data_IF_195122958465
#
_entry.id   IF_195122958465
#
_cell.length_a   1.000
_cell.length_b   1.000
_cell.length_c   1.000
_cell.angle_alpha   90.00
_cell.angle_beta   90.00
_cell.angle_gamma   90.00
#
_symmetry.space_group_name_H-M   'P 1'
#
loop_
_entity.id
_entity.type
_entity.pdbx_description
1 polymer ?
#
# COMPACT_ATOMS: atom_id res chain seq x y z
N UNK A 1 5.12 -19.81 -0.20
CA UNK A 1 5.06 -20.18 0.91
C UNK A 1 3.82 -20.79 1.66
N UNK A 2 3.53 -22.26 1.73
CA UNK A 2 2.27 -22.74 2.06
C UNK A 2 1.54 -22.73 2.97
N UNK A 3 0.29 -22.20 2.98
CA UNK A 3 -0.24 -22.00 4.33
C UNK A 3 -1.35 -22.73 3.99
N UNK A 4 -2.27 -22.93 5.08
CA UNK A 4 -3.69 -24.03 5.20
C UNK A 4 -4.76 -22.60 5.31
N UNK A 5 -5.77 -22.91 4.79
CA UNK A 5 -7.28 -22.03 5.25
C UNK A 5 -8.27 -23.38 5.43
N UNK A 6 -9.11 -22.61 6.28
CA UNK A 6 -10.12 -23.37 6.51
C UNK A 6 -11.36 -22.41 5.68
N UNK A 7 -11.95 -22.88 5.35
CA UNK A 7 -13.18 -22.49 4.09
C UNK A 7 -14.47 -23.29 4.97
N UNK A 8 -15.95 -22.59 4.64
CA UNK A 8 -17.19 -22.96 5.07
C UNK A 8 -17.55 -23.91 4.12
N UNK A 9 -18.25 -25.24 4.28
CA UNK A 9 -18.26 -26.14 2.90
C UNK A 9 -19.55 -25.09 1.78
N UNK A 10 -20.12 -24.26 2.25
CA UNK A 10 -20.69 -23.14 1.01
C UNK A 10 -19.89 -22.59 0.32
N UNK A 11 -18.72 -21.85 0.58
CA UNK A 11 -17.89 -21.41 0.16
C UNK A 11 -16.67 -21.95 -0.59
N UNK A 12 -16.46 -23.27 0.17
CA UNK A 12 -15.70 -24.16 -0.67
C UNK A 12 -16.32 -25.09 -1.66
N UNK A 13 -17.55 -24.84 -1.88
CA UNK A 13 -18.55 -25.40 -2.80
C UNK A 13 -18.26 -25.13 -3.99
N UNK A 14 -18.52 -24.06 -3.82
CA UNK A 14 -18.82 -22.43 -4.73
C UNK A 14 -17.34 -22.39 -5.28
N UNK A 15 -16.37 -22.23 -4.90
CA UNK A 15 -14.86 -22.40 -5.36
C UNK A 15 -14.49 -23.25 -6.28
N UNK A 16 -15.13 -24.61 -5.84
CA UNK A 16 -14.95 -26.00 -6.66
C UNK A 16 -15.92 -25.54 -7.60
N UNK A 17 -16.91 -25.08 -7.87
CA UNK A 17 -17.50 -25.20 -9.25
C UNK A 17 -17.17 -24.00 -10.08
N UNK A 18 -16.57 -22.98 -9.59
CA UNK A 18 -16.09 -21.54 -10.66
C UNK A 18 -14.63 -22.34 -11.15
N UNK A 19 -14.13 -22.88 -9.98
CA UNK A 19 -12.81 -23.54 -10.51
C UNK A 19 -12.99 -24.45 -12.33
N UNK A 20 -13.69 -25.31 -12.15
CA UNK A 20 -14.65 -26.42 -13.00
C UNK A 20 -15.11 -25.48 -13.81
N UNK A 21 -15.56 -24.49 -13.86
CA UNK A 21 -15.75 -23.67 -14.81
C UNK A 21 -14.99 -23.25 -15.67
N UNK A 22 -14.27 -22.31 -15.20
CA UNK A 22 -13.10 -21.74 -15.69
C UNK A 22 -11.77 -22.28 -15.87
N UNK A 23 -11.71 -23.86 -15.99
CA UNK A 23 -10.75 -24.47 -16.57
C UNK A 23 -9.30 -24.15 -15.21
N UNK A 24 -9.46 -23.67 -14.32
CA UNK A 24 -8.28 -24.02 -13.44
C UNK A 24 -8.46 -24.07 -12.21
N UNK A 25 -7.17 -24.12 -11.27
CA UNK A 25 -6.96 -25.08 -10.09
C UNK A 25 -7.77 -24.26 -9.01
N UNK A 26 -8.36 -24.79 -8.08
CA UNK A 26 -8.62 -23.69 -6.84
C UNK A 26 -7.70 -22.78 -6.19
N UNK A 27 -6.46 -23.55 -6.07
CA UNK A 27 -5.32 -22.68 -5.73
C UNK A 27 -5.15 -21.54 -6.27
N UNK A 28 -5.05 -21.94 -7.84
CA UNK A 28 -5.20 -20.00 -8.86
C UNK A 28 -6.38 -19.43 -8.36
N UNK A 29 -6.86 -19.63 -8.43
CA UNK A 29 -8.53 -18.63 -7.73
C UNK A 29 -7.98 -18.36 -6.29
N UNK A 30 -7.39 -19.08 -5.35
CA UNK A 30 -7.40 -18.77 -4.06
C UNK A 30 -6.03 -17.35 -4.35
N UNK A 31 -5.19 -17.81 -4.92
CA UNK A 31 -4.06 -16.79 -5.12
C UNK A 31 -4.60 -15.94 -5.59
N UNK A 32 -5.31 -15.48 -6.57
CA UNK A 32 -6.16 -14.27 -7.49
C UNK A 32 -6.59 -13.76 -6.40
N UNK A 33 -7.97 -14.21 -5.86
CA UNK A 33 -8.50 -13.59 -4.97
C UNK A 33 -8.25 -12.92 -3.72
N UNK A 34 -6.48 -13.32 -3.02
CA UNK A 34 -5.99 -13.08 -2.09
C UNK A 34 -5.22 -12.17 -2.72
N UNK A 35 -4.61 -12.22 -3.60
CA UNK A 35 -4.06 -10.70 -4.66
C UNK A 35 -4.77 -9.85 -5.00
N UNK A 36 -6.32 -10.22 -5.56
CA UNK A 36 -6.70 -8.97 -5.60
C UNK A 36 -7.26 -7.87 -4.43
N UNK A 37 -7.70 -9.05 -3.60
CA UNK A 37 -7.88 -8.57 -2.03
C UNK A 37 -6.70 -7.49 -1.28
N UNK A 38 -5.51 -8.47 -1.40
CA UNK A 38 -4.03 -7.33 -0.98
C UNK A 38 -4.28 -6.06 -1.86
N UNK A 39 -4.22 -5.95 -2.99
CA UNK A 39 -4.21 -4.89 -3.84
C UNK A 39 -5.01 -4.17 -3.47
N UNK A 40 -6.63 -4.16 -3.27
CA UNK A 40 -7.42 -3.09 -2.91
C UNK A 40 -7.21 -2.36 -1.09
N UNK A 41 -6.11 -2.99 -0.53
CA UNK A 41 -6.31 -2.78 1.27
C UNK A 41 -4.60 -2.63 0.94
N UNK A 42 -4.00 -2.58 0.09
CA UNK A 42 -2.44 -2.44 0.12
C UNK A 42 -2.48 -1.22 -0.88
N UNK A 43 -3.20 -0.39 -1.12
CA UNK A 43 -2.00 0.88 -1.52
C UNK A 43 -1.66 2.12 -0.35
N UNK A 44 -0.27 1.85 0.13
CA UNK A 44 -0.07 2.68 1.15
C UNK A 44 -0.61 3.86 0.94
N UNK A 45 -1.50 4.46 2.19
CA UNK A 45 -2.47 5.95 1.69
C UNK A 45 -1.88 5.95 3.33
N UNK A 46 -1.76 7.81 2.85
CA UNK A 46 -1.42 8.24 4.43
C UNK A 46 -3.10 7.88 4.74
N UNK A 47 -2.94 7.93 6.24
CA UNK A 47 -3.83 8.83 7.25
C UNK A 47 -4.70 9.89 6.59
N UNK A 48 -6.26 10.19 6.39
CA UNK A 48 -6.92 11.05 6.07
C UNK A 48 -6.52 12.38 6.99
N UNK A 49 -6.27 11.87 7.97
CA UNK A 49 -5.38 13.23 8.94
C UNK A 49 -4.68 13.89 8.07
N UNK A 50 -3.38 13.26 7.81
CA UNK A 50 -1.82 13.54 7.54
C UNK A 50 -2.19 13.89 5.86
N UNK A 51 -3.16 13.77 5.27
CA UNK A 51 -3.51 14.03 3.73
C UNK A 51 -4.19 15.22 3.48
N UNK A 52 -5.41 15.84 4.82
CA UNK A 52 -5.41 16.78 5.24
C UNK A 52 -5.19 17.97 6.26
N UNK A 53 -4.02 17.43 6.21
CA UNK A 53 -2.95 18.44 7.13
C UNK A 53 -2.26 19.35 6.05
N UNK A 54 -2.65 20.80 6.34
CA UNK A 54 -2.73 21.90 5.96
C UNK A 54 -1.58 22.90 6.10
N UNK A 55 -0.41 22.37 7.14
CA UNK A 55 0.52 22.49 7.47
C UNK A 55 -0.12 23.35 9.35
N UNK A 56 0.74 24.33 9.88
CA UNK A 56 0.88 24.96 11.09
C UNK A 56 0.65 26.33 10.66
N UNK A 57 -0.58 27.09 11.60
CA UNK A 57 -0.59 28.51 10.82
C UNK A 57 -0.02 29.38 11.33
N UNK A 58 1.25 29.17 12.21
CA UNK A 58 1.93 30.05 12.52
C UNK A 58 3.29 29.38 12.37
N UNK A 59 3.82 28.83 11.59
CA UNK A 59 4.45 28.42 10.59
C UNK A 59 5.21 29.42 9.57
N UNK A 60 6.45 30.02 9.84
CA UNK A 60 7.11 30.89 9.22
C UNK A 60 7.04 30.08 7.54
N UNK A 61 7.06 30.65 6.44
CA UNK A 61 7.77 29.94 4.73
C UNK A 61 8.92 29.19 5.27
N UNK A 62 8.95 28.08 4.64
CA UNK A 62 10.26 27.63 4.87
C UNK A 62 11.51 28.34 4.15
N UNK A 63 11.49 29.35 3.27
CA UNK A 63 12.27 30.10 3.18
C UNK A 63 12.44 31.04 3.77
N UNK A 64 11.63 31.76 4.69
CA UNK A 64 11.63 32.53 5.56
C UNK A 64 13.20 32.98 6.77
N UNK A 65 14.20 32.40 6.29
CA UNK A 65 15.92 32.20 6.91
C UNK A 65 16.26 31.94 6.09
N UNK A 66 15.84 31.69 4.67
CA UNK A 66 17.29 31.55 3.47
C UNK A 66 18.39 32.36 3.57
N UNK A 67 18.25 33.58 4.15
CA UNK A 67 19.06 35.01 4.21
C UNK A 67 20.10 34.64 5.17
N UNK A 68 19.69 34.03 6.72
CA UNK A 68 20.85 33.86 7.54
C UNK A 68 21.35 32.26 7.26
N UNK A 69 21.12 31.93 5.73
CA UNK A 69 22.03 30.67 5.68
C UNK A 69 23.93 30.74 5.30
N UNK A 70 24.52 30.24 5.95
CA UNK A 70 25.90 30.46 5.96
C UNK A 70 26.31 30.03 4.17
N UNK A 71 27.04 30.28 3.76
CA UNK A 71 27.29 29.53 2.53
C UNK A 71 27.86 28.23 2.56
N UNK A 72 27.35 27.53 1.79
CA UNK A 72 28.35 26.07 1.96
C UNK A 72 29.59 26.05 2.00
N UNK A 73 30.08 25.24 3.06
CA UNK A 73 31.60 25.32 2.76
C UNK A 73 32.28 24.49 1.41
N UNK A 74 33.39 25.00 0.91
CA UNK A 74 34.13 24.49 -0.11
C UNK A 74 34.38 23.26 -0.63
N UNK A 75 33.54 22.61 -1.95
CA UNK A 75 33.78 21.00 -1.80
C UNK A 75 35.08 20.49 -1.57
N UNK A 76 35.69 19.57 -0.83
CA UNK A 76 37.18 19.44 -0.27
C UNK A 76 37.55 18.12 -1.29
N UNK A 77 36.79 18.36 -2.93
CA UNK A 77 36.74 17.43 -3.58
C UNK A 77 36.78 18.16 -5.35
N UNK A 78 36.77 19.21 -4.85
CA UNK A 78 36.74 20.30 -5.89
C UNK A 78 37.97 20.78 -6.45
#
# INVERSE_FOLDING_TARGET
>A
MNFNIYLDDETGQHLNRVAKKVGESRNTLVRQAVSEWLQRQGKPQWPEELLAFQGLADMPPFEASRDSLKPPVSDPLD
#
